data_IF_378966936171
#
_entry.id   IF_378966936171
#
_cell.length_a   1.000
_cell.length_b   1.000
_cell.length_c   1.000
_cell.angle_alpha   90.00
_cell.angle_beta   90.00
_cell.angle_gamma   90.00
#
_symmetry.space_group_name_H-M   'P 1'
#
loop_
_entity.id
_entity.type
_entity.pdbx_description
1 polymer ?
#
# COMPACT_ATOMS: atom_id res chain seq x y z
N UNK A 1 -0.95 -13.56 -4.62
CA UNK A 1 -2.58 -13.44 -4.18
C UNK A 1 -2.45 -14.25 -3.10
N UNK A 2 -3.44 -13.48 -1.69
CA UNK A 2 -3.43 -13.56 -0.66
C UNK A 2 -3.82 -15.31 -0.23
N UNK A 3 -3.25 -16.05 0.56
CA UNK A 3 -3.94 -17.50 0.93
C UNK A 3 -3.51 -17.49 2.62
N UNK A 4 -2.96 -16.66 3.44
CA UNK A 4 -2.11 -16.90 4.75
C UNK A 4 -2.46 -15.46 5.47
N UNK A 5 -2.68 -15.18 6.32
CA UNK A 5 -2.58 -14.03 6.77
C UNK A 5 -2.14 -14.13 8.71
N UNK A 6 -0.66 -13.24 8.60
CA UNK A 6 0.23 -13.67 9.61
C UNK A 6 -0.39 -13.14 10.84
N UNK A 7 -1.37 -11.68 11.23
CA UNK A 7 -1.89 -11.28 12.02
C UNK A 7 -3.46 -11.30 11.79
N UNK A 8 -4.38 -12.40 12.70
CA UNK A 8 -5.34 -12.90 12.96
C UNK A 8 -6.21 -11.97 13.34
N UNK A 9 -5.96 -10.88 14.34
CA UNK A 9 -6.37 -10.12 14.49
C UNK A 9 -6.86 -9.28 13.83
N UNK A 10 -6.31 -8.87 13.04
CA UNK A 10 -6.17 -7.37 11.76
C UNK A 10 -6.59 -7.96 10.52
N UNK A 11 -7.27 -8.56 10.21
CA UNK A 11 -8.21 -9.26 9.14
C UNK A 11 -8.67 -7.90 8.43
N UNK A 12 -8.46 -7.47 7.22
CA UNK A 12 -9.34 -7.26 6.41
C UNK A 12 -10.84 -6.94 6.01
N UNK A 13 -11.56 -6.09 6.61
CA UNK A 13 -13.13 -6.05 6.24
C UNK A 13 -13.15 -6.58 4.54
N UNK A 14 -12.67 -5.58 3.71
CA UNK A 14 -12.39 -5.75 2.30
C UNK A 14 -10.92 -6.20 1.67
N UNK A 15 -11.03 -6.58 0.58
CA UNK A 15 -9.52 -6.25 -0.37
C UNK A 15 -10.31 -5.79 -1.95
N UNK A 16 -9.53 -4.73 -2.48
CA UNK A 16 -9.28 -4.22 -3.61
C UNK A 16 -8.33 -4.59 -4.44
N UNK A 17 -8.25 -4.79 -5.45
CA UNK A 17 -7.21 -4.77 -6.15
C UNK A 17 -6.60 -4.00 -7.39
N UNK A 18 -5.65 -3.35 -7.30
CA UNK A 18 -5.74 -2.51 -8.40
C UNK A 18 -4.46 -2.44 -8.93
N UNK A 19 -4.35 -2.27 -10.45
CA UNK A 19 -3.03 -2.13 -11.41
C UNK A 19 -2.71 -1.18 -11.37
N UNK A 20 -1.17 -1.23 -11.32
CA UNK A 20 -0.42 0.10 -11.11
C UNK A 20 0.59 0.56 -12.56
N UNK A 21 0.09 1.68 -13.29
CA UNK A 21 0.68 2.17 -14.96
C UNK A 21 2.09 2.00 -14.36
N UNK A 22 3.13 1.39 -14.80
CA UNK A 22 4.93 1.59 -15.10
C UNK A 22 4.27 2.70 -15.99
N UNK A 23 5.59 3.92 -15.46
CA UNK A 23 5.78 5.23 -16.30
C UNK A 23 7.54 5.68 -15.61
N UNK A 24 8.54 5.27 -16.61
CA UNK A 24 9.90 5.30 -16.37
C UNK A 24 9.78 4.36 -15.25
N UNK A 25 11.04 5.02 -14.69
CA UNK A 25 11.31 3.94 -13.10
C UNK A 25 10.47 3.81 -12.25
N UNK A 26 8.99 4.64 -12.40
CA UNK A 26 8.36 4.26 -11.11
C UNK A 26 6.31 3.65 -11.84
N UNK A 27 5.89 3.41 -10.96
CA UNK A 27 4.70 2.77 -10.98
C UNK A 27 3.50 3.69 -10.39
N UNK A 28 2.49 4.23 -11.06
CA UNK A 28 1.51 5.38 -11.01
C UNK A 28 0.35 4.61 -10.54
N UNK A 29 -0.19 4.82 -8.89
CA UNK A 29 -1.05 4.79 -8.36
C UNK A 29 -1.95 5.82 -8.80
N UNK A 30 -3.28 4.89 -8.88
CA UNK A 30 -4.21 6.06 -9.84
C UNK A 30 -5.08 6.37 -8.52
N UNK A 31 -6.48 7.56 -8.42
CA UNK A 31 -7.53 7.80 -7.60
C UNK A 31 -7.75 6.70 -7.15
N UNK A 32 -7.72 6.57 -5.88
CA UNK A 32 -8.42 5.56 -4.99
C UNK A 32 -9.17 6.09 -3.92
N UNK A 33 -10.70 5.67 -3.91
CA UNK A 33 -11.14 5.62 -2.48
C UNK A 33 -11.08 4.20 -1.81
N UNK A 34 -11.17 4.54 -0.61
CA UNK A 34 -11.47 3.63 0.70
C UNK A 34 -11.65 3.66 2.19
N UNK A 35 -12.49 2.98 2.38
CA UNK A 35 -12.34 2.55 3.86
C UNK A 35 -11.93 2.33 4.66
N UNK A 36 -11.98 2.63 6.30
CA UNK A 36 -11.53 1.93 6.99
C UNK A 36 -11.41 0.61 7.67
N UNK A 37 -10.32 -0.40 7.25
CA UNK A 37 -10.26 -1.58 7.23
C UNK A 37 -10.26 -2.19 5.75
N UNK A 38 -10.45 -1.64 5.06
CA UNK A 38 -10.70 -2.23 3.64
C UNK A 38 -8.68 -1.83 3.16
N UNK A 39 -8.44 -3.16 3.04
CA UNK A 39 -7.15 -3.56 2.10
C UNK A 39 -6.99 -3.04 0.42
N UNK A 40 -6.22 -2.11 0.00
CA UNK A 40 -6.06 -1.93 -1.57
C UNK A 40 -4.62 -2.36 -1.60
N UNK A 41 -4.79 -3.70 -2.64
CA UNK A 41 -3.68 -4.31 -3.14
C UNK A 41 -3.29 -3.81 -4.34
N UNK A 42 -2.12 -3.40 -4.38
CA UNK A 42 -1.42 -2.75 -5.64
C UNK A 42 -0.89 -4.18 -6.50
N UNK A 43 -1.10 -3.87 -7.97
CA UNK A 43 0.33 -5.13 -8.79
C UNK A 43 0.07 -4.57 -9.73
N UNK A 44 1.53 -4.74 -10.86
CA UNK A 44 1.26 -4.72 -12.13
C UNK A 44 0.84 -4.78 -12.94
N UNK A 45 0.52 -4.63 -14.34
CA UNK A 45 -0.37 -4.40 -14.93
C UNK A 45 -0.80 -5.98 -15.78
N UNK A 46 0.01 -6.97 -15.47
CA UNK A 46 -0.42 -7.73 -16.00
C UNK A 46 -0.86 -8.67 -14.34
N UNK A 47 -1.38 -8.19 -13.59
CA UNK A 47 -1.38 -8.91 -12.37
C UNK A 47 -0.55 -9.30 -11.13
N UNK A 48 0.94 -9.52 -11.36
CA UNK A 48 1.69 -10.25 -10.78
C UNK A 48 2.28 -9.10 -9.92
N UNK A 49 2.91 -9.69 -8.68
CA UNK A 49 3.74 -8.93 -7.75
C UNK A 49 5.20 -7.94 -8.06
N UNK A 50 5.64 -7.78 -7.48
CA UNK A 50 7.48 -7.76 -7.79
C UNK A 50 8.13 -8.69 -7.32
N UNK A 51 8.96 -9.05 -7.85
CA UNK A 51 10.22 -10.36 -7.55
C UNK A 51 11.51 -9.36 -7.15
N UNK A 52 11.22 -9.50 -5.54
CA UNK A 52 12.23 -8.87 -4.89
C UNK A 52 13.38 -10.07 -4.09
N UNK A 53 14.69 -9.34 -3.47
CA UNK A 53 15.37 -10.03 -2.95
C UNK A 53 15.68 -9.52 -1.47
N UNK A 54 15.76 -10.52 -0.59
CA UNK A 54 16.02 -9.55 0.65
C UNK A 54 16.89 -8.08 0.77
N UNK A 55 17.01 -7.09 1.20
CA UNK A 55 17.22 -6.20 1.57
C UNK A 55 16.71 -4.78 0.74
N UNK A 56 15.74 -5.43 -0.54
CA UNK A 56 15.25 -4.69 -1.29
C UNK A 56 14.56 -4.15 -1.03
N UNK A 57 14.06 -2.91 -1.64
CA UNK A 57 13.05 -1.72 -1.13
C UNK A 57 11.93 -1.37 -1.94
N UNK A 58 10.49 -1.00 -1.44
CA UNK A 58 9.53 -0.79 -2.11
C UNK A 58 9.11 0.58 -1.40
N UNK A 59 9.53 1.87 -1.95
CA UNK A 59 9.32 2.84 -1.81
C UNK A 59 7.59 3.65 -2.23
N UNK A 60 6.85 3.98 -1.25
CA UNK A 60 5.63 5.01 -1.93
C UNK A 60 5.33 5.92 -0.98
N UNK A 61 4.94 6.21 -2.07
CA UNK A 61 4.14 8.09 -2.02
C UNK A 61 2.90 8.00 -2.61
N UNK A 62 2.84 9.09 -1.30
CA UNK A 62 0.80 9.01 -1.37
C UNK A 62 0.77 10.54 -1.65
N UNK A 63 -0.35 11.48 -2.37
CA UNK A 63 -0.88 12.54 -2.17
C UNK A 63 -2.91 12.37 -2.00
N UNK A 64 -3.29 12.95 -0.79
CA UNK A 64 -4.21 12.93 -0.48
C UNK A 64 -5.36 14.22 -0.73
N UNK A 65 -6.90 13.95 -1.26
CA UNK A 65 -7.38 15.31 -1.09
C UNK A 65 -7.47 16.16 -0.27
N UNK A 66 -7.20 17.65 0.03
CA UNK A 66 -7.41 18.03 0.65
C UNK A 66 -8.90 18.36 1.41
N UNK A 67 -9.77 18.32 2.38
CA UNK A 67 -10.81 18.05 2.89
C UNK A 67 -11.30 19.17 3.42
N UNK A 68 -11.95 19.86 3.63
CA UNK A 68 -12.65 21.54 3.84
C UNK A 68 -13.04 21.07 5.27
N UNK A 69 -13.38 20.59 6.23
CA UNK A 69 -13.72 20.14 6.93
C UNK A 69 -12.93 19.49 8.29
N UNK A 70 -12.69 19.94 9.21
CA UNK A 70 -11.85 19.12 10.11
C UNK A 70 -10.91 18.66 10.24
N UNK A 71 -10.03 18.00 9.34
CA UNK A 71 -8.74 17.45 9.15
C UNK A 71 -7.84 17.98 8.04
N UNK A 72 -6.77 19.01 8.89
CA UNK A 72 -6.09 19.77 8.09
C UNK A 72 -4.58 18.22 7.77
N UNK A 73 -4.90 17.39 8.74
CA UNK A 73 -3.58 16.51 8.48
C UNK A 73 -3.71 15.50 7.63
N UNK A 74 -4.74 15.03 7.36
CA UNK A 74 -5.27 13.65 6.02
C UNK A 74 -5.46 12.77 6.99
N UNK A 75 -5.83 11.63 6.12
CA UNK A 75 -6.02 10.28 7.22
C UNK A 75 -5.25 9.21 7.60
N UNK A 76 -5.33 8.44 8.82
CA UNK A 76 -4.53 7.15 8.78
C UNK A 76 -4.38 6.23 8.05
N UNK A 77 -3.36 5.82 7.33
CA UNK A 77 -2.78 4.55 6.07
C UNK A 77 -2.31 3.96 6.92
N UNK A 78 -2.27 2.67 7.39
CA UNK A 78 -1.47 1.73 7.37
C UNK A 78 -0.75 0.78 6.26
N UNK A 79 0.70 0.89 6.37
CA UNK A 79 1.35 0.32 4.74
C UNK A 79 1.51 -1.48 5.13
N UNK A 80 1.18 -2.42 4.21
CA UNK A 80 1.88 -3.60 4.60
C UNK A 80 2.04 -4.24 3.07
N UNK A 81 2.89 -5.56 3.66
CA UNK A 81 3.23 -6.23 2.50
C UNK A 81 2.04 -7.61 2.50
N UNK A 82 1.97 -8.14 1.29
CA UNK A 82 2.08 -9.26 0.88
C UNK A 82 2.86 -9.70 0.18
N UNK A 83 3.31 -11.20 1.08
CA UNK A 83 4.90 -12.12 0.50
C UNK A 83 3.98 -13.49 0.13
N UNK A 84 4.45 -13.57 -0.74
CA UNK A 84 4.41 -15.25 -1.22
C UNK A 84 2.95 -15.70 -0.97
N UNK A 85 1.88 -14.94 -0.93
CA UNK A 85 0.17 -15.14 -0.63
C UNK A 85 0.29 -14.82 0.81
N UNK A 86 1.10 -14.57 1.94
CA UNK A 86 1.45 -14.23 3.32
C UNK A 86 0.62 -12.85 3.17
N UNK A 87 -0.35 -12.42 3.66
CA UNK A 87 -0.29 -11.03 4.04
C UNK A 87 -0.06 -10.78 5.60
N UNK A 88 1.15 -10.08 5.65
CA UNK A 88 2.21 -10.11 7.16
C UNK A 88 1.44 -8.56 8.05
N UNK A 89 1.81 -8.50 8.78
CA UNK A 89 1.72 -7.62 9.95
C UNK A 89 1.73 -5.80 9.38
N UNK A 90 0.73 -5.14 9.41
CA UNK A 90 1.28 -3.64 9.17
C UNK A 90 2.72 -3.13 9.71
N UNK A 91 3.27 -2.92 8.88
CA UNK A 91 4.93 -2.36 8.83
C UNK A 91 5.02 -0.81 9.76
N UNK A 92 4.04 -0.13 9.29
CA UNK A 92 3.65 1.19 9.49
C UNK A 92 2.56 1.92 9.12
N UNK A 93 2.21 2.88 9.97
CA UNK A 93 0.68 3.45 10.02
C UNK A 93 1.05 4.98 10.34
N UNK A 94 0.83 5.70 9.21
CA UNK A 94 1.13 7.23 8.97
C UNK A 94 -0.20 8.13 8.77
N UNK A 95 -0.34 9.49 8.67
CA UNK A 95 -1.41 10.58 8.95
C UNK A 95 -0.34 11.67 8.08
N UNK A 96 -1.08 12.30 7.55
CA UNK A 96 -0.69 13.43 6.45
C UNK A 96 -1.39 13.70 5.22
N UNK A 97 -1.68 14.08 4.74
CA UNK A 97 -1.57 15.21 3.31
C UNK A 97 -0.79 14.47 1.83
N UNK A 98 0.42 14.26 2.58
CA UNK A 98 1.37 13.86 2.13
C UNK A 98 2.30 12.55 2.90
N UNK A 99 2.44 11.53 2.24
CA UNK A 99 3.15 10.40 3.39
C UNK A 99 4.25 9.26 1.53
N UNK A 100 5.28 9.50 3.11
CA UNK A 100 6.51 8.59 2.32
C UNK A 100 6.69 7.18 3.21
N UNK A 101 6.42 5.97 2.81
CA UNK A 101 6.35 4.95 3.31
C UNK A 101 7.77 4.30 2.41
N UNK A 102 8.69 3.20 3.15
CA UNK A 102 9.50 2.68 2.49
C UNK A 102 9.26 1.16 3.61
N UNK A 103 9.19 0.03 2.46
CA UNK A 103 8.61 -1.24 3.06
C UNK A 103 10.36 -1.93 2.24
N UNK A 104 10.59 -2.88 3.02
CA UNK A 104 11.72 -3.38 2.86
C UNK A 104 11.61 -5.48 2.80
N UNK A 105 12.21 -5.77 1.52
CA UNK A 105 11.74 -6.97 1.64
C UNK A 105 12.80 -8.06 2.63
N UNK A 106 12.33 -9.13 3.15
CA UNK A 106 13.17 -9.75 4.91
C UNK A 106 13.37 -10.81 3.89
N UNK A 107 13.16 -11.24 2.89
CA UNK A 107 13.51 -12.66 1.92
C UNK A 107 13.07 -12.74 0.57
N UNK A 108 13.53 -13.65 -0.57
CA UNK A 108 13.66 -13.14 -1.89
C UNK A 108 11.63 -14.21 -1.95
N UNK A 109 11.06 -13.49 -3.03
CA UNK A 109 10.03 -14.08 -3.81
C UNK A 109 8.86 -12.59 -4.02
N UNK A 110 8.00 -13.52 -4.05
CA UNK A 110 6.87 -11.70 -5.06
C UNK A 110 5.88 -11.25 -4.01
N UNK A 111 6.32 -9.88 -4.18
CA UNK A 111 5.89 -8.92 -3.05
C UNK A 111 4.46 -8.04 -3.92
N UNK A 112 4.07 -7.91 -2.55
CA UNK A 112 2.73 -6.98 -3.01
C UNK A 112 2.48 -5.61 -2.19
N UNK A 113 2.79 -4.54 -2.69
CA UNK A 113 2.38 -3.42 -1.61
C UNK A 113 1.56 -3.12 -1.42
N UNK A 114 0.78 -3.13 -0.03
CA UNK A 114 -0.57 -2.94 0.30
C UNK A 114 -0.98 -1.39 0.99
N UNK A 115 -2.20 -0.66 0.76
CA UNK A 115 -2.51 0.14 1.90
C UNK A 115 -3.92 -0.03 2.57
N UNK A 116 -4.22 0.30 4.42
CA UNK A 116 -5.17 -0.10 5.06
C UNK A 116 -5.56 0.89 5.54
N UNK A 117 -7.01 1.12 5.05
CA UNK A 117 -7.43 2.20 5.89
C UNK A 117 -7.65 2.00 7.66
N UNK A 118 -6.90 3.04 8.52
CA UNK A 118 -7.04 3.14 9.92
C UNK A 118 -7.86 4.43 9.95
N UNK A 119 -8.26 5.27 9.49
CA UNK A 119 -9.27 6.47 9.43
C UNK A 119 -10.67 5.69 9.81
N UNK A 120 -11.63 6.58 10.66
CA UNK A 120 -13.32 6.33 10.35
C UNK A 120 -13.47 7.21 9.47
N UNK A 121 -12.87 8.26 8.69
CA UNK A 121 -13.25 8.50 7.77
C UNK A 121 -13.01 8.12 6.44
N UNK A 122 -13.53 8.57 5.22
CA UNK A 122 -13.13 7.61 3.79
C UNK A 122 -11.63 8.15 3.83
N UNK A 123 -10.46 7.55 3.24
CA UNK A 123 -9.76 7.89 2.48
C UNK A 123 -9.76 8.07 1.05
N UNK A 124 -9.08 9.58 1.01
CA UNK A 124 -9.21 9.37 -0.60
C UNK A 124 -7.74 10.09 -1.49
N UNK A 125 -7.11 9.01 -2.26
CA UNK A 125 -6.10 9.18 -2.88
C UNK A 125 -5.72 9.76 -4.14
N UNK A 126 -5.67 10.96 -3.89
CA UNK A 126 -5.64 11.96 -5.71
C UNK A 126 -4.39 11.32 -6.34
N UNK A 127 -3.19 11.00 -5.64
CA UNK A 127 -2.30 9.84 -6.70
C UNK A 127 -1.28 9.69 -5.81
N UNK A 128 -0.38 7.98 -6.32
CA UNK A 128 0.84 8.21 -5.42
C UNK A 128 1.84 7.24 -6.83
N UNK A 129 2.80 7.50 -5.82
CA UNK A 129 3.70 6.31 -6.73
C UNK A 129 4.75 5.22 -5.68
N UNK A 130 4.92 4.17 -6.49
CA UNK A 130 5.52 2.86 -6.33
C UNK A 130 6.92 3.07 -7.08
N UNK A 131 8.27 2.91 -5.95
CA UNK A 131 9.11 2.89 -6.75
C UNK A 131 10.08 1.59 -5.75
N UNK A 132 10.75 0.92 -6.72
CA UNK A 132 11.31 -0.70 -6.57
C UNK A 132 13.13 0.10 -6.74
N UNK A 133 13.58 -0.65 -6.06
CA UNK A 133 14.88 -0.31 -5.63
C UNK A 133 15.82 -1.63 -4.82
N UNK A 134 16.58 -2.13 -6.26
CA UNK A 134 17.30 -3.26 -6.13
C UNK A 134 18.73 -2.83 -5.11
N UNK A 135 19.02 -3.74 -4.65
CA UNK A 135 20.14 -3.71 -3.63
C UNK A 135 21.18 -4.33 -3.93
#
# INVERSE_FOLDING_TARGET
MIQQIEDETAIPSTFTVIPVKKRGTQYQIPEVMFTSEALVIFTKEDGSGWELSEGDEIQIHLEEYETKDFRVEGQMIGYKLIHNGELKKAEDVREGLRQNCILSATEKGEYYPCLIGRSSDITTLKNGTITVIEK
#
